data_IF_845670202286
#
_entry.id   IF_845670202286
#
_cell.length_a   1.000
_cell.length_b   1.000
_cell.length_c   1.000
_cell.angle_alpha   90.00
_cell.angle_beta   90.00
_cell.angle_gamma   90.00
#
_symmetry.space_group_name_H-M   'P 1'
#
loop_
_entity.id
_entity.type
_entity.pdbx_description
1 polymer ?
#
# COMPACT_ATOMS: atom_id res chain seq x y z
N UNK A 1 -4.11 15.33 -18.73
CA UNK A 1 -2.95 15.11 -19.46
C UNK A 1 -2.67 13.63 -19.33
N UNK A 2 -2.83 12.62 -20.09
CA UNK A 2 -1.94 11.11 -20.33
C UNK A 2 -0.83 11.06 -20.57
N UNK A 3 -0.11 10.60 -19.19
CA UNK A 3 1.59 11.17 -19.78
C UNK A 3 1.46 9.48 -20.13
N UNK A 4 2.50 9.84 -21.22
CA UNK A 4 2.55 7.71 -22.02
C UNK A 4 3.45 6.94 -20.93
N UNK A 5 2.77 5.62 -21.18
CA UNK A 5 3.16 4.78 -20.43
C UNK A 5 4.71 4.33 -20.80
N UNK A 6 5.15 4.69 -21.90
CA UNK A 6 6.46 3.79 -22.33
C UNK A 6 6.97 5.13 -23.11
N UNK A 7 8.19 5.03 -22.91
CA UNK A 7 9.30 5.98 -23.38
C UNK A 7 9.84 4.97 -24.11
N UNK A 8 10.06 5.11 -25.24
CA UNK A 8 10.82 4.10 -26.32
C UNK A 8 12.42 4.89 -27.02
N UNK A 9 13.12 4.98 -26.52
CA UNK A 9 14.64 5.70 -27.40
C UNK A 9 15.54 4.67 -28.45
N UNK A 10 15.70 4.57 -29.16
CA UNK A 10 16.70 4.03 -30.02
C UNK A 10 17.73 4.82 -29.71
N UNK A 11 18.38 3.62 -30.00
CA UNK A 11 19.80 4.03 -30.03
C UNK A 11 20.75 3.84 -31.60
N UNK A 12 21.93 4.12 -31.96
CA UNK A 12 22.33 4.38 -32.97
C UNK A 12 22.75 3.27 -33.76
N UNK A 13 22.67 1.91 -32.80
CA UNK A 13 22.46 0.47 -33.33
C UNK A 13 21.53 -0.36 -33.09
N UNK A 14 20.40 0.08 -33.12
CA UNK A 14 19.19 -0.89 -32.45
C UNK A 14 18.68 -1.21 -31.68
N UNK A 15 19.93 -0.59 -30.44
CA UNK A 15 19.22 -0.76 -29.47
C UNK A 15 18.05 0.21 -28.59
N UNK A 16 16.86 -0.99 -28.54
CA UNK A 16 15.64 -0.28 -27.74
C UNK A 16 15.76 -0.29 -26.29
N UNK A 17 15.85 1.27 -25.91
CA UNK A 17 15.40 1.14 -24.20
C UNK A 17 14.10 1.55 -23.89
N UNK A 18 13.32 0.32 -23.15
CA UNK A 18 11.92 0.56 -23.22
C UNK A 18 11.68 0.72 -21.89
N UNK A 19 11.55 1.85 -21.14
CA UNK A 19 11.26 2.22 -20.01
C UNK A 19 9.83 2.64 -19.58
N UNK A 20 9.20 1.37 -18.91
CA UNK A 20 7.96 1.53 -18.26
C UNK A 20 7.37 1.86 -17.47
N UNK A 21 7.25 3.00 -16.73
CA UNK A 21 7.01 3.55 -16.07
C UNK A 21 5.21 3.31 -15.31
N UNK A 22 5.42 2.30 -14.76
CA UNK A 22 4.49 1.37 -13.87
C UNK A 22 4.08 2.63 -12.47
N UNK A 23 3.00 3.21 -11.88
CA UNK A 23 2.71 3.62 -11.10
C UNK A 23 2.33 2.29 -10.57
N UNK A 24 2.85 1.55 -9.59
CA UNK A 24 2.37 0.29 -8.73
C UNK A 24 1.89 0.71 -7.47
N UNK A 25 1.41 1.90 -6.90
CA UNK A 25 0.86 2.87 -5.96
C UNK A 25 -0.17 2.00 -5.54
N UNK A 26 -0.52 1.22 -4.20
CA UNK A 26 -1.37 0.76 -3.77
C UNK A 26 -2.13 1.30 -2.40
N UNK A 27 -3.27 1.78 -2.22
CA UNK A 27 -3.82 1.80 -0.82
C UNK A 27 -4.83 1.01 -0.56
N UNK A 28 -4.35 0.59 0.60
CA UNK A 28 -4.72 -0.46 1.69
C UNK A 28 -5.39 0.00 2.58
N UNK A 29 -6.95 -0.48 3.02
CA UNK A 29 -7.67 -0.16 3.89
C UNK A 29 -7.84 -1.42 4.92
N UNK A 30 -7.41 -0.97 6.43
CA UNK A 30 -7.40 -2.02 7.33
C UNK A 30 -8.31 -1.35 8.29
N UNK A 31 -9.40 -1.79 8.34
CA UNK A 31 -10.82 -1.86 9.70
C UNK A 31 -10.33 -2.76 10.57
N UNK A 32 -9.93 -1.99 12.07
CA UNK A 32 -9.93 -3.08 12.96
C UNK A 32 -10.73 -2.69 13.94
N UNK A 33 -11.28 -3.65 15.06
CA UNK A 33 -11.83 -3.31 16.47
C UNK A 33 -11.19 -2.01 17.29
N UNK A 34 -12.03 -1.50 17.73
CA UNK A 34 -11.38 0.03 18.54
C UNK A 34 -10.80 -0.39 19.93
N UNK A 35 -10.20 -1.57 20.41
CA UNK A 35 -9.53 -2.30 21.44
C UNK A 35 -8.24 -3.17 20.47
N UNK A 36 -8.90 -3.10 19.14
CA UNK A 36 -7.16 -4.00 18.70
C UNK A 36 -5.82 -3.84 18.80
N UNK A 37 -4.66 -4.65 19.48
CA UNK A 37 -3.33 -4.05 20.35
C UNK A 37 -2.84 -3.37 18.71
N UNK A 38 -3.35 -4.14 17.88
CA UNK A 38 -2.59 -3.26 16.01
C UNK A 38 -3.37 -1.79 16.16
N UNK A 39 -3.81 -1.07 17.11
CA UNK A 39 -4.05 0.10 16.49
C UNK A 39 -2.69 1.09 17.46
N UNK A 40 -2.69 0.34 18.24
CA UNK A 40 -1.13 0.85 19.19
C UNK A 40 -0.04 0.84 18.00
N UNK A 41 0.21 -0.15 17.53
CA UNK A 41 1.51 -0.37 16.59
C UNK A 41 1.10 0.73 15.16
N UNK A 42 -0.19 0.66 15.08
CA UNK A 42 -0.41 1.50 13.71
C UNK A 42 -0.01 3.37 14.20
N UNK A 43 -0.26 3.52 15.15
CA UNK A 43 -0.28 4.87 15.63
C UNK A 43 1.29 5.40 15.96
N UNK A 44 1.94 4.40 16.12
CA UNK A 44 3.77 4.35 16.48
C UNK A 44 4.22 4.42 15.02
N UNK A 45 3.72 3.94 13.93
CA UNK A 45 4.18 3.66 12.64
C UNK A 45 3.78 5.17 12.13
N UNK A 46 2.51 5.38 12.41
CA UNK A 46 2.03 6.79 11.92
C UNK A 46 2.50 8.09 12.27
N UNK A 47 3.08 8.15 13.65
CA UNK A 47 3.90 9.30 14.45
C UNK A 47 5.41 8.75 13.59
N UNK A 48 5.66 7.98 14.05
CA UNK A 48 7.48 7.45 13.20
C UNK A 48 7.53 8.07 11.69
N UNK A 49 6.67 7.77 11.19
CA UNK A 49 6.35 8.49 9.08
C UNK A 49 7.35 7.78 9.05
N UNK A 50 7.90 6.37 9.10
CA UNK A 50 8.68 5.24 8.40
C UNK A 50 7.84 4.37 7.62
N UNK A 51 8.67 4.43 6.20
CA UNK A 51 8.47 3.00 5.33
C UNK A 51 8.39 1.82 5.91
N UNK A 52 7.56 0.51 6.16
CA UNK A 52 7.48 -0.59 6.45
C UNK A 52 6.87 -1.83 5.78
N UNK A 53 7.51 -2.40 5.72
CA UNK A 53 6.78 -3.96 4.99
C UNK A 53 5.58 -3.93 5.06
N UNK A 54 4.78 -4.37 3.91
CA UNK A 54 3.20 -5.17 4.39
C UNK A 54 3.33 -6.67 3.50
N UNK A 55 2.90 -7.63 4.08
CA UNK A 55 2.91 -8.61 3.37
C UNK A 55 0.80 -9.11 3.72
N UNK A 56 -0.10 -9.63 2.63
CA UNK A 56 -0.94 -9.89 3.53
C UNK A 56 -1.20 -10.74 2.14
N UNK A 57 -2.49 -11.61 2.47
CA UNK A 57 -2.42 -12.87 1.82
C UNK A 57 -4.16 -12.92 1.95
N UNK A 58 -4.54 -12.94 0.53
CA UNK A 58 -6.25 -13.23 0.08
C UNK A 58 -6.21 -14.87 0.47
N UNK A 59 -7.03 -15.24 1.42
CA UNK A 59 -7.88 -16.48 1.90
C UNK A 59 -9.14 -17.44 0.73
N UNK A 60 -9.52 -16.33 -0.22
CA UNK A 60 -10.91 -16.48 -0.95
C UNK A 60 -10.29 -17.56 -1.70
N UNK A 61 -10.89 -18.34 -2.93
CA UNK A 61 -10.75 -19.19 -3.72
C UNK A 61 -10.14 -18.26 -4.98
N UNK A 62 -9.02 -18.39 -5.35
CA UNK A 62 -8.27 -18.30 -6.63
C UNK A 62 -7.28 -17.01 -5.52
N UNK A 63 -7.05 -17.06 -4.39
CA UNK A 63 -6.20 -15.64 -3.52
C UNK A 63 -5.23 -15.02 -4.15
N UNK A 64 -4.70 -13.80 -3.38
CA UNK A 64 -3.83 -13.65 -4.17
C UNK A 64 -2.87 -12.98 -3.17
N UNK A 65 -1.46 -13.13 -2.93
CA UNK A 65 -0.74 -12.96 -1.84
C UNK A 65 -0.41 -11.75 -2.49
N UNK A 66 -0.29 -10.28 -1.62
CA UNK A 66 0.10 -9.32 -1.98
C UNK A 66 1.76 -8.70 -1.15
N UNK A 67 2.44 -7.82 -1.71
CA UNK A 67 3.87 -7.21 -0.78
C UNK A 67 4.18 -5.96 -1.36
N UNK A 68 4.40 -4.98 -0.43
CA UNK A 68 4.90 -4.19 -0.52
C UNK A 68 6.31 -3.16 0.48
N UNK A 69 7.49 -3.30 -0.35
CA UNK A 69 8.75 -3.27 0.84
C UNK A 69 8.66 -1.51 1.52
N UNK A 70 8.02 -0.59 0.68
CA UNK A 70 7.76 0.40 1.27
C UNK A 70 6.55 1.26 1.44
N UNK A 71 5.90 0.87 2.62
CA UNK A 71 4.36 0.68 3.20
C UNK A 71 4.49 2.33 3.97
N UNK A 72 3.66 2.97 3.61
CA UNK A 72 3.63 4.37 4.85
C UNK A 72 1.94 4.32 5.06
N UNK A 73 1.64 4.60 6.50
CA UNK A 73 0.43 5.30 6.68
C UNK A 73 0.16 6.28 6.60
N UNK A 74 -1.06 6.62 5.59
CA UNK A 74 -1.33 7.72 4.56
C UNK A 74 -2.96 8.22 5.89
N UNK A 75 -3.89 8.09 6.21
CA UNK A 75 -4.52 8.48 6.95
C UNK A 75 -4.58 7.67 8.65
N UNK A 76 -4.19 8.22 9.27
CA UNK A 76 -4.35 7.98 10.60
C UNK A 76 -6.07 7.88 11.18
N UNK A 77 -6.11 6.47 11.67
CA UNK A 77 -7.64 6.18 12.23
C UNK A 77 -7.43 8.04 13.99
N UNK A 78 -9.25 8.04 13.31
CA UNK A 78 -9.72 9.13 13.61
C UNK A 78 -10.05 8.88 15.19
N UNK A 79 -9.23 9.43 16.20
CA UNK A 79 -9.82 8.92 17.48
C UNK A 79 -10.94 9.97 17.98
N UNK A 80 -12.43 9.20 17.71
CA UNK A 80 -13.21 10.21 18.64
C UNK A 80 -13.51 9.77 19.95
N UNK A 81 -13.98 10.75 20.54
CA UNK A 81 -14.08 10.50 22.13
C UNK A 81 -15.39 10.26 22.36
N UNK A 82 -16.19 8.68 22.02
CA UNK A 82 -17.07 8.62 22.32
C UNK A 82 -17.56 7.33 23.45
N UNK A 83 -18.72 7.10 23.98
CA UNK A 83 -19.16 6.13 24.92
C UNK A 83 -19.33 5.06 24.36
N UNK A 84 -19.55 4.33 22.27
CA UNK A 84 -19.86 3.65 21.42
C UNK A 84 -18.28 3.02 21.01
N UNK A 85 -18.16 2.06 21.33
CA UNK A 85 -17.39 1.14 20.81
C UNK A 85 -17.29 1.48 19.31
N UNK A 86 -16.29 1.98 18.51
CA UNK A 86 -16.19 2.11 17.15
C UNK A 86 -15.03 1.81 16.87
N UNK A 87 -15.09 1.36 15.67
CA UNK A 87 -13.86 0.66 14.66
C UNK A 87 -13.09 1.34 14.33
N UNK A 88 -11.74 1.28 13.96
CA UNK A 88 -10.71 2.70 13.70
C UNK A 88 -10.14 1.74 12.06
N UNK A 89 -11.00 3.02 11.17
CA UNK A 89 -10.31 2.63 9.71
C UNK A 89 -8.60 3.20 9.61
N UNK A 90 -7.99 2.22 9.37
CA UNK A 90 -6.34 2.99 8.97
C UNK A 90 -5.89 2.74 7.03
N UNK A 91 -5.92 4.12 6.52
CA UNK A 91 -5.23 3.80 5.38
C UNK A 91 -3.83 3.71 5.06
N UNK A 92 -3.15 2.85 4.48
CA UNK A 92 -1.93 2.93 4.31
C UNK A 92 -1.62 2.60 2.75
N UNK A 93 -0.70 3.67 2.75
CA UNK A 93 -0.09 3.41 0.97
C UNK A 93 1.14 3.03 1.00
N UNK A 94 0.93 1.67 -0.12
CA UNK A 94 2.07 0.68 -0.42
C UNK A 94 2.36 1.85 -1.87
N UNK A 95 3.95 2.05 -2.11
CA UNK A 95 4.66 2.51 -2.68
C UNK A 95 5.20 1.66 -4.24
N UNK A 96 5.50 0.11 -4.25
CA UNK A 96 6.18 -0.79 -4.44
C UNK A 96 5.02 -2.06 -4.50
N UNK A 97 3.83 -1.82 -4.46
CA UNK A 97 3.26 -2.94 -4.33
C UNK A 97 3.15 -4.14 -5.76
N UNK A 98 3.36 -5.40 -4.87
CA UNK A 98 3.73 -6.58 -6.14
C UNK A 98 2.50 -7.52 -5.40
N UNK A 99 1.66 -8.01 -6.43
CA UNK A 99 0.99 -8.63 -6.15
C UNK A 99 1.16 -10.15 -6.95
N UNK A 100 0.76 -11.70 -6.48
CA UNK A 100 0.62 -12.92 -7.24
C UNK A 100 -0.10 -13.29 -6.74
N UNK A 101 -1.48 -14.21 -7.96
CA UNK A 101 -2.50 -15.30 -7.77
C UNK A 101 -2.00 -16.46 -7.21
N UNK A 102 -2.28 -16.97 -6.48
CA UNK A 102 -1.92 -18.18 -6.12
C UNK A 102 -2.78 -19.27 -6.50
#
# INVERSE_FOLDING_TARGET
>A
MTADLISSQSGVKGEANVSKFYDNRAKITIVLLGDSPSNAKFDLLAKAGIPFPILWKDKSDGGEIGFSEKCYVMTPAVSERGKEYKDKTWVFLALDYNGAYT
#
